data_IF_724264229413
#
_entry.id   IF_724264229413
#
_cell.length_a   1.000
_cell.length_b   1.000
_cell.length_c   1.000
_cell.angle_alpha   90.00
_cell.angle_beta   90.00
_cell.angle_gamma   90.00
#
_symmetry.space_group_name_H-M   'P 1'
#
loop_
_entity.id
_entity.type
_entity.pdbx_description
1 polymer ?
#
# COMPACT_ATOMS: atom_id res chain seq x y z
N UNK A 1 8.74 14.20 29.07
CA UNK A 1 9.00 12.76 29.60
C UNK A 1 7.88 11.66 28.29
N UNK A 2 8.49 11.53 27.19
CA UNK A 2 8.25 10.42 26.54
C UNK A 2 9.29 9.87 25.48
N UNK A 3 8.98 8.70 26.70
CA UNK A 3 10.06 7.59 26.32
C UNK A 3 9.30 6.88 24.87
N UNK A 4 9.42 6.54 23.65
CA UNK A 4 8.82 6.16 22.91
C UNK A 4 8.48 4.83 22.78
N UNK A 5 6.87 4.77 23.31
CA UNK A 5 5.93 3.29 23.06
C UNK A 5 6.99 2.66 22.12
N UNK A 6 7.36 2.56 20.94
CA UNK A 6 8.28 1.61 19.89
C UNK A 6 9.77 1.32 20.00
N UNK A 7 10.38 2.24 20.86
CA UNK A 7 11.56 1.48 21.20
C UNK A 7 11.28 0.84 22.40
N UNK A 8 10.61 1.21 23.35
CA UNK A 8 10.07 0.37 24.39
C UNK A 8 10.01 -1.22 23.56
N UNK A 9 8.84 -1.58 22.68
CA UNK A 9 8.86 -2.47 22.03
C UNK A 9 9.77 -2.88 21.17
N UNK A 10 10.86 -2.81 20.91
CA UNK A 10 12.06 -3.51 20.73
C UNK A 10 12.52 -2.87 19.06
N UNK A 11 11.69 -1.77 18.72
CA UNK A 11 11.69 -0.93 17.65
C UNK A 11 13.01 -0.16 17.28
N UNK A 12 13.68 0.09 16.33
CA UNK A 12 14.66 1.23 15.93
C UNK A 12 14.16 2.53 15.41
N UNK A 13 12.83 2.49 15.54
CA UNK A 13 12.36 3.88 15.33
C UNK A 13 11.42 4.75 16.31
N UNK A 14 10.97 5.78 16.04
CA UNK A 14 9.85 6.60 16.77
C UNK A 14 8.97 6.64 15.89
N UNK A 15 7.24 6.53 15.85
CA UNK A 15 6.18 7.41 15.79
C UNK A 15 5.19 8.41 16.40
N UNK A 16 5.78 9.42 16.19
CA UNK A 16 4.83 10.79 17.52
C UNK A 16 3.79 11.31 16.96
N UNK A 17 3.20 11.04 15.59
CA UNK A 17 2.08 11.50 15.36
C UNK A 17 1.88 13.22 15.33
N UNK A 18 2.82 13.83 15.17
CA UNK A 18 3.44 15.00 15.22
C UNK A 18 3.44 15.62 13.55
N UNK A 19 2.97 16.70 13.18
CA UNK A 19 3.30 16.78 11.92
C UNK A 19 4.72 17.77 11.39
N UNK A 20 5.35 18.03 12.43
CA UNK A 20 6.74 18.33 12.76
C UNK A 20 7.63 17.36 11.98
N UNK A 21 7.23 16.25 12.32
CA UNK A 21 8.15 14.79 12.05
C UNK A 21 7.90 14.01 11.87
N UNK A 22 6.77 13.63 11.42
CA UNK A 22 5.83 12.58 10.65
C UNK A 22 4.09 13.30 10.34
N UNK A 23 3.56 12.00 9.60
CA UNK A 23 1.97 12.26 9.10
C UNK A 23 1.61 12.15 10.48
N UNK A 24 0.69 12.89 10.74
CA UNK A 24 -0.38 12.61 12.08
C UNK A 24 -1.72 11.57 11.94
N UNK A 25 -1.29 10.38 12.42
CA UNK A 25 -2.37 9.76 12.97
C UNK A 25 -2.90 9.53 14.14
N UNK A 26 -4.30 8.99 14.09
CA UNK A 26 -5.19 9.19 15.36
C UNK A 26 -5.80 7.79 15.14
N UNK A 27 -5.43 6.61 16.25
CA UNK A 27 -6.26 5.38 16.35
C UNK A 27 -7.72 5.65 16.74
N UNK A 28 -8.38 4.58 15.94
CA UNK A 28 -9.74 4.51 16.23
C UNK A 28 -10.62 5.70 15.92
N UNK A 29 -9.95 6.46 14.72
CA UNK A 29 -10.69 7.19 13.84
C UNK A 29 -11.32 6.99 12.77
N UNK A 30 -12.56 7.01 12.58
CA UNK A 30 -13.48 6.84 11.10
C UNK A 30 -12.45 6.78 9.82
N UNK A 31 -12.38 5.65 9.10
CA UNK A 31 -11.34 6.09 7.83
C UNK A 31 -12.76 5.10 6.63
N UNK A 32 -13.03 6.67 6.00
CA UNK A 32 -13.81 6.20 4.66
C UNK A 32 -13.14 4.94 3.76
N UNK A 33 -13.66 4.10 3.02
CA UNK A 33 -13.44 2.97 2.98
C UNK A 33 -12.51 3.20 1.10
N UNK A 34 -12.92 4.41 0.77
CA UNK A 34 -12.82 4.78 -0.37
C UNK A 34 -11.00 5.74 -0.10
N UNK A 35 -10.61 6.28 1.05
CA UNK A 35 -9.35 6.72 1.52
C UNK A 35 -8.80 5.75 1.49
N UNK A 36 -8.88 4.63 2.06
CA UNK A 36 -8.45 3.36 2.41
C UNK A 36 -8.39 2.44 1.01
N UNK A 37 -8.85 2.81 0.16
CA UNK A 37 -8.55 2.25 -0.98
C UNK A 37 -7.54 2.94 -1.80
N UNK A 38 -7.73 4.01 -2.04
CA UNK A 38 -6.45 4.98 -2.56
C UNK A 38 -5.04 4.81 -1.69
N UNK A 39 -5.08 5.05 -0.49
CA UNK A 39 -3.82 4.44 0.59
C UNK A 39 -3.33 3.64 0.07
N UNK A 40 -4.09 2.27 -0.18
CA UNK A 40 -3.53 0.77 -0.62
C UNK A 40 -3.10 1.10 -2.39
N UNK A 41 -3.45 2.01 -2.56
CA UNK A 41 -2.89 2.46 -3.95
C UNK A 41 -1.71 2.84 -4.21
N UNK A 42 -1.73 3.64 -3.16
CA UNK A 42 -0.62 4.65 -2.88
C UNK A 42 0.99 4.41 -2.31
N UNK A 43 0.54 3.42 -1.34
CA UNK A 43 1.13 3.25 -0.17
C UNK A 43 3.21 2.57 -0.89
N UNK A 44 2.94 1.56 -2.23
CA UNK A 44 4.52 1.49 -2.28
C UNK A 44 5.21 3.00 -3.21
N UNK A 45 4.55 4.00 -3.16
CA UNK A 45 4.77 5.53 -4.07
C UNK A 45 5.46 6.17 -2.89
N UNK A 46 6.26 6.71 -3.03
CA UNK A 46 7.14 7.88 -2.49
C UNK A 46 7.63 8.79 -3.67
N UNK A 47 8.39 10.41 -3.15
CA UNK A 47 8.67 11.39 -3.22
C UNK A 47 10.13 11.18 -3.26
N UNK A 48 10.33 11.98 -4.47
CA UNK A 48 11.94 11.81 -4.92
C UNK A 48 12.02 13.58 -5.91
N UNK A 49 13.79 13.33 -5.67
CA UNK A 49 14.49 14.19 -6.71
C UNK A 49 15.26 13.85 -7.16
N UNK A 50 15.81 14.54 -8.39
CA UNK A 50 17.23 14.06 -9.01
C UNK A 50 18.25 13.97 -8.22
N UNK A 51 19.32 12.84 -8.05
CA UNK A 51 20.34 12.90 -7.34
C UNK A 51 20.19 12.82 -5.85
N UNK A 52 18.85 12.32 -5.29
CA UNK A 52 18.34 12.06 -3.57
C UNK A 52 17.99 10.92 -3.57
N UNK A 53 18.83 10.11 -2.94
CA UNK A 53 18.78 8.71 -2.84
C UNK A 53 17.79 8.42 -1.92
N UNK A 54 17.81 9.01 -0.29
CA UNK A 54 16.59 8.77 -0.30
C UNK A 54 14.49 8.96 -0.41
N UNK A 55 14.04 8.51 -0.26
CA UNK A 55 12.78 8.96 -0.15
C UNK A 55 12.24 10.74 0.64
N UNK A 56 11.62 11.64 0.02
CA UNK A 56 11.23 12.93 0.62
C UNK A 56 9.78 12.67 1.51
N UNK A 57 10.29 13.59 2.42
CA UNK A 57 9.08 13.78 3.38
C UNK A 57 9.16 15.35 3.43
N UNK A 58 7.37 15.27 2.54
CA UNK A 58 6.63 16.79 2.14
C UNK A 58 5.68 17.34 3.64
N UNK A 59 6.77 18.07 4.34
CA UNK A 59 5.71 18.46 5.42
C UNK A 59 4.46 20.17 4.94
N UNK A 60 3.64 19.39 5.41
CA UNK A 60 2.19 20.47 5.34
C UNK A 60 1.39 21.06 6.73
N UNK A 61 0.50 22.06 6.39
CA UNK A 61 -0.17 22.76 7.51
C UNK A 61 -1.43 22.90 6.59
N UNK A 62 -2.61 22.83 7.27
CA UNK A 62 -4.13 23.27 7.13
C UNK A 62 -4.23 24.04 5.72
N UNK A 63 -3.62 25.44 6.17
CA UNK A 63 -3.42 26.29 5.79
C UNK A 63 -4.78 27.75 5.51
N UNK A 64 -5.73 27.31 6.27
CA UNK A 64 -6.58 28.46 6.74
C UNK A 64 -6.17 28.52 8.73
N UNK A 65 -6.35 28.15 9.36
CA UNK A 65 -6.27 27.89 10.72
C UNK A 65 -4.36 28.33 10.85
N UNK A 66 -3.66 27.66 9.95
CA UNK A 66 -2.07 27.53 10.28
C UNK A 66 -1.27 28.12 8.89
N UNK A 67 -0.45 29.18 8.54
CA UNK A 67 0.35 29.63 7.77
C UNK A 67 1.72 28.52 7.77
N UNK A 68 1.85 28.07 6.29
CA UNK A 68 3.10 27.28 6.35
C UNK A 68 3.99 28.21 5.38
N UNK A 69 4.39 29.05 5.35
CA UNK A 69 5.13 29.34 3.85
C UNK A 69 6.15 28.29 3.21
N UNK A 70 6.19 27.96 1.80
CA UNK A 70 6.80 27.55 0.93
C UNK A 70 6.71 25.51 1.09
N UNK A 71 5.31 25.49 2.05
CA UNK A 71 4.66 24.21 1.85
C UNK A 71 3.36 24.24 1.67
N UNK A 72 2.91 22.52 1.31
CA UNK A 72 1.67 21.92 0.61
C UNK A 72 0.82 22.84 1.85
N UNK A 73 -0.29 23.18 1.44
CA UNK A 73 -1.35 23.61 2.35
C UNK A 73 -2.64 22.46 2.54
N UNK A 74 -3.22 22.14 2.87
CA UNK A 74 -4.66 20.88 2.91
C UNK A 74 -5.55 21.53 1.88
N UNK A 75 -6.31 22.46 2.35
CA UNK A 75 -6.99 23.66 1.57
C UNK A 75 -6.64 24.01 0.20
N UNK A 76 -5.54 24.26 0.22
CA UNK A 76 -4.82 24.37 -1.27
C UNK A 76 -4.63 23.75 -2.08
N UNK A 77 -4.09 22.62 -1.47
CA UNK A 77 -4.23 21.55 -2.79
C UNK A 77 -5.47 20.53 -2.96
N UNK A 78 -6.64 20.66 -2.17
CA UNK A 78 -8.01 20.32 -2.54
C UNK A 78 -8.55 21.42 -3.58
N UNK A 79 -8.18 22.54 -2.90
CA UNK A 79 -8.81 22.99 -4.20
C UNK A 79 -8.43 23.37 -5.87
N UNK A 80 -7.02 22.90 -5.82
CA UNK A 80 -6.01 22.34 -6.95
C UNK A 80 -7.01 20.91 -7.75
N UNK A 81 -6.84 20.24 -6.80
CA UNK A 81 -7.58 19.11 -6.66
C UNK A 81 -8.72 19.23 -7.54
N UNK A 82 -9.40 20.31 -7.21
CA UNK A 82 -11.04 20.56 -7.60
C UNK A 82 -10.88 21.38 -9.05
N UNK A 83 -9.98 21.86 -9.32
CA UNK A 83 -9.51 22.09 -10.66
C UNK A 83 -8.98 21.43 -11.72
N UNK A 84 -8.65 20.06 -11.38
CA UNK A 84 -8.34 18.87 -12.13
C UNK A 84 -6.91 18.52 -11.75
N UNK A 85 -6.26 19.24 -11.45
CA UNK A 85 -4.59 19.03 -11.37
C UNK A 85 -4.12 17.75 -10.41
N UNK A 86 -3.70 16.75 -11.27
CA UNK A 86 -3.12 15.63 -11.32
C UNK A 86 -2.24 15.54 -9.85
N UNK A 87 -2.14 14.67 -8.88
CA UNK A 87 -1.03 14.76 -7.78
C UNK A 87 -0.02 15.15 -8.03
N UNK A 88 1.06 14.46 -9.24
CA UNK A 88 1.95 15.80 -9.06
C UNK A 88 2.00 16.57 -9.67
N UNK A 89 1.29 17.67 -10.75
CA UNK A 89 1.10 18.85 -10.83
C UNK A 89 0.49 20.01 -9.68
N UNK A 90 -0.08 19.35 -8.40
CA UNK A 90 0.18 19.97 -6.96
C UNK A 90 1.55 19.63 -6.28
N UNK A 91 2.31 18.48 -6.10
CA UNK A 91 3.37 18.73 -5.84
C UNK A 91 4.25 19.70 -6.09
N UNK A 92 4.27 19.62 -7.53
CA UNK A 92 5.22 20.64 -8.19
C UNK A 92 4.61 22.01 -8.17
N UNK A 93 3.66 22.12 -8.06
CA UNK A 93 3.55 23.89 -7.31
C UNK A 93 4.17 24.09 -5.90
N UNK A 94 3.76 23.27 -5.15
CA UNK A 94 4.12 23.64 -4.11
C UNK A 94 5.90 23.23 -3.87
N UNK A 95 6.47 22.53 -4.38
CA UNK A 95 7.64 21.89 -4.19
C UNK A 95 8.78 22.32 -5.25
N UNK A 96 8.67 22.45 -6.42
CA UNK A 96 9.27 22.71 -7.73
C UNK A 96 9.28 21.70 -8.35
N UNK A 97 9.68 21.58 -10.09
CA UNK A 97 9.42 20.80 -10.78
C UNK A 97 10.32 19.93 -10.77
N UNK A 98 11.31 19.25 -10.07
CA UNK A 98 12.10 18.81 -9.67
C UNK A 98 11.58 17.31 -8.83
N UNK A 99 10.20 17.16 -8.45
CA UNK A 99 9.46 16.45 -7.63
C UNK A 99 9.26 14.98 -8.72
N UNK A 100 9.41 14.14 -8.50
CA UNK A 100 8.95 12.81 -9.05
C UNK A 100 7.88 12.00 -7.74
N UNK A 101 6.68 11.54 -8.24
CA UNK A 101 6.23 9.86 -7.72
C UNK A 101 6.46 8.46 -7.93
N UNK A 102 7.51 7.93 -7.42
CA UNK A 102 8.20 7.02 -7.73
C UNK A 102 7.86 5.65 -6.98
N UNK A 103 7.57 4.24 -7.58
CA UNK A 103 7.31 3.22 -7.02
C UNK A 103 8.54 2.76 -6.32
N UNK A 104 8.35 1.97 -4.89
CA UNK A 104 9.13 0.74 -4.45
C UNK A 104 9.79 -0.34 -4.90
N UNK A 105 10.48 -0.80 -5.34
CA UNK A 105 10.48 -1.67 -5.85
C UNK A 105 10.68 -3.08 -4.82
N UNK A 106 10.77 -2.70 -3.08
CA UNK A 106 11.19 -3.79 -2.40
C UNK A 106 9.77 -3.23 -1.06
N UNK A 107 9.27 -3.55 -0.60
CA UNK A 107 8.56 -3.25 0.39
C UNK A 107 8.81 -4.23 2.16
N UNK A 108 9.59 -3.23 2.95
CA UNK A 108 9.54 -4.00 4.18
C UNK A 108 8.60 -4.90 4.90
N UNK A 109 8.82 -5.63 4.98
CA UNK A 109 7.37 -6.65 5.77
C UNK A 109 6.24 -7.27 5.20
N UNK A 110 6.69 -6.96 3.33
CA UNK A 110 6.06 -8.01 1.90
C UNK A 110 6.49 -8.80 1.66
N UNK A 111 6.37 -10.09 1.20
CA UNK A 111 7.34 -11.20 1.32
C UNK A 111 7.65 -10.95 -0.28
N UNK A 112 7.13 -9.99 -1.61
CA UNK A 112 7.21 -9.49 -2.73
C UNK A 112 6.69 -8.71 -3.17
N UNK A 113 7.21 -8.27 -4.23
CA UNK A 113 6.54 -6.34 -4.42
C UNK A 113 5.55 -7.08 -5.95
N UNK A 114 5.05 -6.72 -6.52
CA UNK A 114 3.99 -6.95 -7.23
C UNK A 114 4.91 -6.46 -8.59
N UNK A 115 5.07 -7.44 -9.78
CA UNK A 115 5.85 -7.38 -10.96
C UNK A 115 5.83 -6.50 -12.26
N UNK A 116 4.74 -5.91 -11.61
CA UNK A 116 4.82 -4.29 -12.81
C UNK A 116 3.82 -4.35 -13.72
N UNK A 117 3.06 -6.22 -14.10
CA UNK A 117 2.21 -6.53 -14.74
C UNK A 117 1.18 -7.55 -14.08
N UNK A 118 -0.23 -7.34 -14.88
CA UNK A 118 -1.28 -8.05 -14.51
C UNK A 118 -1.41 -9.76 -14.38
N UNK A 119 -1.20 -10.41 -13.32
CA UNK A 119 -1.05 -12.11 -13.88
C UNK A 119 -2.80 -12.26 -14.02
N UNK A 120 -2.85 -13.22 -15.11
CA UNK A 120 -4.29 -13.42 -15.61
C UNK A 120 -3.53 -15.15 -16.27
N UNK A 121 -4.75 -15.56 -16.70
CA UNK A 121 -5.19 -16.58 -17.48
C UNK A 121 -3.77 -17.14 -18.03
N UNK A 122 -2.88 -17.18 -19.11
CA UNK A 122 -1.81 -17.78 -19.46
C UNK A 122 -0.64 -16.90 -19.22
N UNK A 123 -0.49 -16.52 -17.64
CA UNK A 123 0.77 -16.62 -16.93
C UNK A 123 1.48 -17.22 -16.62
N UNK A 124 3.01 -17.15 -16.47
CA UNK A 124 3.48 -17.85 -15.60
C UNK A 124 4.91 -17.80 -15.15
N UNK A 125 5.93 -18.64 -14.40
CA UNK A 125 7.10 -17.91 -13.69
C UNK A 125 6.69 -17.87 -12.09
N UNK A 126 8.10 -16.94 -12.00
CA UNK A 126 7.58 -17.20 -9.95
C UNK A 126 6.97 -16.68 -9.65
N UNK A 127 6.08 -15.66 -10.11
CA UNK A 127 5.36 -14.28 -9.37
C UNK A 127 3.88 -15.44 -9.18
N UNK A 128 3.94 -15.74 -10.26
CA UNK A 128 2.35 -17.00 -10.56
C UNK A 128 2.50 -17.92 -8.83
N UNK A 129 3.73 -18.51 -8.88
CA UNK A 129 3.69 -19.50 -8.34
C UNK A 129 3.22 -18.74 -6.78
N UNK A 130 4.49 -18.02 -6.38
CA UNK A 130 4.29 -17.16 -5.17
C UNK A 130 2.39 -16.88 -4.70
N UNK A 131 1.88 -16.33 -5.63
CA UNK A 131 0.72 -16.32 -5.39
C UNK A 131 -0.42 -17.60 -5.07
N UNK A 132 0.50 -18.56 -5.92
CA UNK A 132 -0.53 -20.04 -5.19
C UNK A 132 -0.31 -20.30 -4.19
N UNK A 133 0.94 -20.09 -3.72
CA UNK A 133 1.72 -20.21 -2.39
C UNK A 133 0.90 -19.69 -1.07
N UNK A 134 0.77 -18.05 -0.97
CA UNK A 134 -0.10 -16.91 -0.76
C UNK A 134 -1.36 -17.20 -0.69
N UNK A 135 -2.26 -17.87 -1.67
CA UNK A 135 -3.64 -18.30 -1.93
C UNK A 135 -3.47 -19.70 -0.89
N UNK A 136 -2.71 -20.51 -1.23
CA UNK A 136 -3.35 -21.85 -0.43
C UNK A 136 -2.45 -22.00 1.43
N UNK A 137 -2.13 -21.08 1.99
CA UNK A 137 -1.77 -20.54 3.51
C UNK A 137 -3.25 -19.93 3.57
N UNK A 138 -3.25 -18.63 2.99
CA UNK A 138 -4.68 -17.97 2.82
C UNK A 138 -5.68 -18.94 3.06
N UNK A 139 -6.49 -19.44 2.45
CA UNK A 139 -6.74 -20.91 2.33
C UNK A 139 -7.33 -21.90 3.64
N UNK A 140 -6.03 -21.96 4.18
CA UNK A 140 -5.93 -22.59 5.88
C UNK A 140 -6.95 -22.25 6.81
N UNK A 141 -7.15 -20.72 6.78
CA UNK A 141 -7.54 -19.34 7.49
C UNK A 141 -9.27 -18.98 6.78
N UNK A 142 -9.35 -19.65 5.37
CA UNK A 142 -10.07 -19.02 4.73
C UNK A 142 -10.48 -19.93 3.86
N UNK A 143 -11.60 -21.14 4.55
CA UNK A 143 -12.43 -22.03 3.95
C UNK A 143 -12.56 -22.16 2.27
N UNK A 144 -13.01 -21.12 2.34
CA UNK A 144 -14.34 -20.43 1.41
C UNK A 144 -13.11 -20.58 0.03
N UNK A 145 -11.56 -20.11 0.10
CA UNK A 145 -10.65 -19.82 -0.54
C UNK A 145 -10.36 -21.17 -0.69
N UNK A 146 -10.94 -22.12 -2.23
CA UNK A 146 -9.94 -23.13 -2.83
C UNK A 146 -8.74 -23.12 -2.70
N UNK A 147 -8.11 -24.61 -2.16
CA UNK A 147 -6.87 -24.79 -2.73
C UNK A 147 -6.08 -25.29 -4.01
N UNK A 148 -5.08 -24.45 -4.40
CA UNK A 148 -4.88 -24.83 -5.97
C UNK A 148 -3.45 -25.63 -6.07
N UNK A 149 -2.88 -25.87 -6.95
CA UNK A 149 -1.86 -26.10 -7.43
C UNK A 149 -0.90 -25.22 -7.22
N UNK A 150 0.43 -25.42 -7.01
CA UNK A 150 1.87 -24.69 -7.03
C UNK A 150 2.37 -24.92 -7.90
N UNK A 151 2.00 -24.64 -9.04
CA UNK A 151 2.90 -24.91 -10.50
C UNK A 151 3.65 -24.16 -11.17
N UNK A 152 3.52 -22.82 -10.88
CA UNK A 152 4.23 -21.08 -11.43
C UNK A 152 3.13 -21.02 -12.68
N UNK A 153 2.25 -21.93 -13.18
CA UNK A 153 1.10 -21.56 -14.20
C UNK A 153 -0.30 -21.06 -13.85
N UNK A 154 -0.28 -19.88 -14.51
CA UNK A 154 -1.90 -19.28 -14.17
C UNK A 154 -3.16 -19.92 -14.79
N UNK A 155 -3.41 -20.90 -14.43
CA UNK A 155 -5.18 -21.61 -15.13
C UNK A 155 -6.42 -21.12 -14.72
N UNK A 156 -7.22 -21.57 -15.10
CA UNK A 156 -8.72 -21.56 -14.73
C UNK A 156 -8.64 -21.68 -13.13
N UNK A 157 -8.11 -22.80 -12.73
CA UNK A 157 -8.26 -23.02 -10.85
C UNK A 157 -7.39 -22.04 -9.93
N UNK A 158 -6.79 -21.06 -10.34
CA UNK A 158 -5.96 -19.86 -10.16
C UNK A 158 -6.50 -19.01 -10.07
N UNK A 159 -7.25 -19.02 -11.72
CA UNK A 159 -8.29 -17.80 -11.98
C UNK A 159 -9.54 -17.57 -10.51
N UNK A 160 -10.23 -19.01 -10.42
CA UNK A 160 -11.59 -18.75 -10.11
C UNK A 160 -11.16 -19.46 -8.23
N UNK A 161 -9.57 -19.28 -8.34
CA UNK A 161 -9.37 -19.13 -6.30
C UNK A 161 -9.02 -17.40 -6.25
N UNK A 162 -8.85 -16.85 -6.98
CA UNK A 162 -8.76 -15.28 -6.97
C UNK A 162 -10.03 -14.85 -7.45
N UNK A 163 -11.13 -15.29 -8.11
CA UNK A 163 -12.31 -14.95 -7.98
C UNK A 163 -12.58 -14.69 -6.37
N UNK A 164 -12.62 -15.64 -5.99
CA UNK A 164 -13.47 -16.35 -4.31
C UNK A 164 -12.70 -15.11 -3.51
N UNK A 165 -11.19 -15.04 -3.40
CA UNK A 165 -10.25 -14.22 -2.86
C UNK A 165 -11.26 -12.93 -2.80
N UNK A 166 -10.89 -12.22 -4.03
CA UNK A 166 -11.77 -11.30 -4.43
C UNK A 166 -12.99 -10.57 -3.66
N UNK A 167 -13.75 -11.68 -3.94
CA UNK A 167 -15.19 -11.76 -3.20
C UNK A 167 -15.20 -11.68 -1.82
N UNK A 168 -14.54 -12.75 -1.06
CA UNK A 168 -14.28 -12.58 0.41
C UNK A 168 -13.40 -11.18 0.66
N UNK A 169 -13.11 -10.41 -0.13
CA UNK A 169 -12.24 -9.38 0.36
C UNK A 169 -13.00 -8.06 0.17
N UNK A 170 -13.48 -8.61 -0.72
CA UNK A 170 -14.40 -6.70 -1.09
C UNK A 170 -13.74 -6.31 -2.56
N UNK A 171 -12.63 -6.91 -3.24
CA UNK A 171 -12.35 -6.22 -3.84
C UNK A 171 -13.26 -6.91 -5.46
N UNK A 172 -13.23 -5.94 -6.42
CA UNK A 172 -14.05 -6.77 -7.96
C UNK A 172 -13.28 -8.22 -8.45
N UNK A 173 -14.50 -9.11 -8.73
CA UNK A 173 -14.17 -10.52 -9.04
C UNK A 173 -13.68 -10.38 -10.10
N UNK A 174 -12.53 -9.88 -10.68
CA UNK A 174 -11.78 -9.96 -11.98
C UNK A 174 -11.58 -11.56 -12.57
N UNK A 175 -10.89 -12.15 -11.46
CA UNK A 175 -10.19 -13.43 -11.53
C UNK A 175 -8.68 -13.07 -11.71
N UNK A 176 -7.92 -12.37 -11.87
CA UNK A 176 -7.05 -11.64 -12.46
C UNK A 176 -6.25 -10.51 -10.60
N UNK A 177 -4.40 -11.08 -11.16
CA UNK A 177 -4.42 -10.39 -9.72
C UNK A 177 -3.30 -9.00 -10.38
N UNK A 178 -4.15 -7.94 -10.47
CA UNK A 178 -3.59 -6.66 -10.43
C UNK A 178 -2.89 -6.25 -9.44
N UNK A 179 -2.74 -5.18 -9.37
CA UNK A 179 -1.46 -4.00 -8.32
C UNK A 179 -2.71 -4.31 -6.99
N UNK A 180 -3.47 -4.20 -6.97
CA UNK A 180 -4.22 -4.27 -6.11
C UNK A 180 -5.07 -5.29 -5.18
N UNK A 181 -5.04 -6.25 -6.09
CA UNK A 181 -5.34 -7.71 -5.66
C UNK A 181 -3.84 -8.12 -5.17
N UNK A 182 -2.47 -7.95 -5.99
CA UNK A 182 -1.41 -8.45 -4.89
C UNK A 182 -1.25 -8.16 -3.66
N UNK A 183 -1.06 -6.64 -3.43
CA UNK A 183 -1.23 -6.50 -2.30
C UNK A 183 -2.27 -6.56 -1.21
N UNK A 184 -3.40 -7.00 -1.67
CA UNK A 184 -4.15 -7.43 -0.69
C UNK A 184 -3.49 -8.92 -0.26
N UNK A 185 -3.32 -9.72 -1.10
CA UNK A 185 -2.70 -11.02 -0.80
C UNK A 185 -1.60 -11.09 -0.29
N UNK A 186 -1.04 -10.20 -0.12
CA UNK A 186 0.33 -10.27 0.81
C UNK A 186 -0.05 -9.88 2.07
N UNK A 187 -1.15 -8.62 2.43
CA UNK A 187 -1.21 -7.95 3.64
C UNK A 187 -2.43 -9.66 4.17
N UNK A 188 -2.91 -10.44 3.83
CA UNK A 188 -3.54 -11.07 4.15
C UNK A 188 -2.76 -11.90 4.39
N UNK A 189 -1.78 -12.71 3.52
CA UNK A 189 -0.86 -13.41 3.71
C UNK A 189 -0.14 -13.56 4.60
N UNK A 190 0.32 -12.07 5.12
CA UNK A 190 1.29 -12.18 6.37
C UNK A 190 0.28 -12.20 7.64
N UNK A 191 -0.63 -11.72 7.45
CA UNK A 191 -1.88 -11.62 8.96
C UNK A 191 -1.73 -13.24 9.22
N UNK A 192 -2.11 -14.29 8.31
CA UNK A 192 -2.43 -15.21 8.87
C UNK A 192 -1.18 -16.09 9.29
N UNK A 193 0.00 -15.88 8.85
CA UNK A 193 1.37 -16.40 8.95
C UNK A 193 2.00 -16.36 10.12
N UNK A 194 1.54 -14.95 10.69
CA UNK A 194 2.19 -14.56 12.09
C UNK A 194 0.64 -14.65 13.38
N UNK A 195 0.25 -15.07 12.91
CA UNK A 195 -1.04 -15.76 13.65
C UNK A 195 -0.35 -17.13 13.92
N UNK A 196 -0.26 -17.83 12.80
CA UNK A 196 0.08 -19.17 12.94
C UNK A 196 1.40 -19.50 13.08
N UNK A 197 2.29 -18.48 13.55
CA UNK A 197 3.87 -18.36 14.94
C UNK A 197 3.65 -18.40 16.09
N UNK A 198 2.40 -17.89 16.42
CA UNK A 198 2.12 -17.67 17.39
C UNK A 198 1.45 -18.94 18.64
N UNK A 199 1.25 -20.18 18.09
CA UNK A 199 0.24 -21.40 18.38
C UNK A 199 1.20 -22.56 18.80
#
# INVERSE_FOLDING_TARGET
>A
MCASAYRNKGYDFTITSSTAFDHKWIANRNVYDTISAITDELFANYLSRPNVRQPILTQYCDGRQVSCPDWMTQWGSKSLGDQGYAPIEILRYYYGDDMYINIAQEISGVPSSWPGYTLEVGSEGEKVRQIQEQLNVIAGAYPAIPKISVDGRYGQETADAVRVFQSVFGLPETGTVDYKTWYKISEIYVGVSRIAELV
#
